data_IF_628474394609
#
_entry.id   IF_628474394609
#
_cell.length_a   1.000
_cell.length_b   1.000
_cell.length_c   1.000
_cell.angle_alpha   90.00
_cell.angle_beta   90.00
_cell.angle_gamma   90.00
#
_symmetry.space_group_name_H-M   'P 1'
#
loop_
_entity.id
_entity.type
_entity.pdbx_description
1 polymer ?
#
# COMPACT_ATOMS: atom_id res chain seq x y z
N UNK A 1 -16.02 14.38 14.18
CA UNK A 1 -15.35 15.53 13.86
C UNK A 1 -13.82 15.24 13.77
N UNK A 2 -12.88 14.50 12.66
CA UNK A 2 -11.10 14.16 12.86
C UNK A 2 -10.76 15.73 13.40
N UNK A 3 -9.89 15.93 14.71
CA UNK A 3 -9.18 16.70 14.88
C UNK A 3 -8.29 17.65 13.98
N UNK A 4 -7.47 17.39 13.94
CA UNK A 4 -6.10 18.70 13.37
C UNK A 4 -5.14 17.53 13.42
N UNK A 5 -5.04 17.08 15.07
CA UNK A 5 -3.98 16.04 15.46
C UNK A 5 -4.55 14.62 15.13
N UNK A 6 -5.29 14.06 14.61
CA UNK A 6 -5.87 13.07 13.67
C UNK A 6 -5.33 12.87 12.45
N UNK A 7 -5.39 14.25 12.04
CA UNK A 7 -5.01 14.21 10.41
C UNK A 7 -3.46 14.26 10.52
N UNK A 8 -2.63 15.13 11.49
CA UNK A 8 -1.26 14.89 11.21
C UNK A 8 -1.06 13.50 11.82
N UNK A 9 -1.21 13.08 12.59
CA UNK A 9 -1.02 11.61 12.80
C UNK A 9 -0.76 10.34 12.30
N UNK A 10 -1.96 10.55 11.23
CA UNK A 10 -2.20 9.53 10.00
C UNK A 10 -1.19 9.86 9.18
N UNK A 11 -0.47 11.24 8.79
CA UNK A 11 0.46 11.94 8.04
C UNK A 11 1.55 11.23 8.18
N UNK A 12 2.18 11.60 10.00
CA UNK A 12 3.11 11.05 10.22
C UNK A 12 3.01 9.35 10.29
N UNK A 13 1.94 8.55 10.46
CA UNK A 13 2.32 7.43 10.25
C UNK A 13 2.34 6.48 9.44
N UNK A 14 2.35 7.40 7.83
CA UNK A 14 2.50 6.94 6.83
C UNK A 14 3.93 6.87 5.99
N UNK A 15 4.69 8.20 6.66
CA UNK A 15 5.74 8.63 6.63
C UNK A 15 6.51 7.43 7.43
N UNK A 16 6.16 7.40 8.34
CA UNK A 16 7.16 6.36 9.04
C UNK A 16 7.24 5.01 8.52
N UNK A 17 5.85 4.32 7.91
CA UNK A 17 5.61 3.27 7.28
C UNK A 17 6.61 3.19 6.30
N UNK A 18 6.38 4.01 5.23
CA UNK A 18 7.21 4.47 3.83
C UNK A 18 9.30 4.64 4.53
N UNK A 19 9.29 5.41 5.24
CA UNK A 19 11.04 5.49 5.61
C UNK A 19 11.41 4.00 6.16
N UNK A 20 10.19 3.31 7.13
CA UNK A 20 11.14 1.97 7.50
C UNK A 20 10.82 0.59 6.58
N UNK A 21 10.13 0.88 5.64
CA UNK A 21 10.07 -0.26 4.27
C UNK A 21 11.08 0.61 3.26
N UNK A 22 11.55 1.55 3.10
CA UNK A 22 12.87 2.01 2.17
C UNK A 22 13.78 1.73 3.22
N UNK A 23 14.10 1.77 4.27
CA UNK A 23 15.39 1.22 5.00
C UNK A 23 15.61 -0.52 5.29
N UNK A 24 14.43 -0.92 5.31
CA UNK A 24 14.44 -2.55 5.71
C UNK A 24 14.95 -2.69 4.08
N UNK A 25 14.14 -2.38 2.69
CA UNK A 25 14.53 -3.03 1.61
C UNK A 25 16.36 -2.41 1.24
N UNK A 26 16.59 -1.20 1.63
CA UNK A 26 18.05 -1.32 1.62
C UNK A 26 19.12 -1.71 2.39
N UNK A 27 18.86 -2.22 3.80
CA UNK A 27 19.27 -3.17 4.51
C UNK A 27 19.41 -4.41 4.29
N UNK A 28 18.59 -5.03 3.92
CA UNK A 28 18.23 -6.71 3.39
C UNK A 28 18.51 -6.66 2.18
N UNK A 29 18.69 -5.91 1.10
CA UNK A 29 18.76 -5.96 0.05
C UNK A 29 18.17 -7.19 -0.78
N UNK A 30 16.66 -7.44 -0.19
CA UNK A 30 15.79 -8.13 -0.57
C UNK A 30 14.48 -7.31 -0.19
N UNK A 31 13.35 -8.03 -1.14
CA UNK A 31 11.91 -7.98 -1.06
C UNK A 31 11.39 -9.00 -0.86
N UNK A 32 12.21 -10.11 -0.23
CA UNK A 32 11.18 -11.06 0.19
C UNK A 32 10.37 -10.94 1.65
N UNK A 33 9.20 -11.27 1.40
CA UNK A 33 7.92 -10.70 2.33
C UNK A 33 7.31 -9.51 2.18
N UNK A 34 7.36 -8.80 1.30
CA UNK A 34 6.77 -7.30 0.50
C UNK A 34 6.00 -8.11 -0.48
N UNK A 35 4.88 -7.12 -0.24
CA UNK A 35 3.70 -7.36 -1.45
C UNK A 35 3.92 -6.07 -2.17
N UNK A 36 4.47 -6.73 -3.72
CA UNK A 36 4.36 -5.36 -4.65
C UNK A 36 2.84 -4.63 -4.89
N UNK A 37 1.83 -5.38 -4.97
CA UNK A 37 0.95 -5.53 -4.77
C UNK A 37 -0.01 -4.28 -3.64
N UNK A 38 0.43 -4.54 -2.52
CA UNK A 38 -0.04 -3.53 -2.02
C UNK A 38 0.64 -2.27 -1.68
N UNK A 39 1.72 -2.31 -2.27
CA UNK A 39 2.20 -0.81 -2.60
C UNK A 39 1.68 -0.36 -4.31
N UNK A 40 1.61 -0.69 -5.23
CA UNK A 40 0.39 0.00 -6.30
C UNK A 40 -0.30 0.17 -5.93
N UNK A 41 -1.69 -0.36 -5.08
CA UNK A 41 -2.52 -0.14 -4.39
C UNK A 41 -2.82 1.30 -3.39
N UNK A 42 -1.55 1.45 -2.32
CA UNK A 42 -1.44 2.96 -1.65
C UNK A 42 -1.01 3.52 -2.92
N UNK A 43 -0.32 3.33 -4.33
CA UNK A 43 0.50 4.47 -4.81
C UNK A 43 -1.24 5.28 -5.77
N UNK A 44 -2.45 3.90 -6.12
CA UNK A 44 -3.84 3.94 -6.50
C UNK A 44 -4.32 4.84 -4.89
N UNK A 45 -4.39 5.03 -4.13
CA UNK A 45 -4.84 5.62 -2.92
C UNK A 45 -4.41 6.75 -2.95
N UNK A 46 -3.17 7.07 -2.96
CA UNK A 46 -2.75 8.67 -2.45
C UNK A 46 -2.58 9.74 -4.17
N UNK A 47 -2.86 8.94 -5.07
CA UNK A 47 -3.02 9.43 -6.36
C UNK A 47 -4.37 10.22 -6.82
N UNK A 48 -5.95 9.37 -5.91
CA UNK A 48 -6.74 8.92 -6.15
C UNK A 48 -7.55 10.47 -4.64
N UNK A 49 -6.56 10.21 -4.19
CA UNK A 49 -6.65 11.16 -2.50
C UNK A 49 -6.27 12.72 -2.70
N UNK A 50 -4.90 12.39 -3.66
CA UNK A 50 -4.19 14.18 -3.85
C UNK A 50 -4.25 14.06 -5.38
N UNK A 51 -5.78 13.63 -6.44
CA UNK A 51 -6.25 14.85 -7.73
C UNK A 51 -6.14 15.94 -7.54
N UNK A 52 -7.05 16.34 -5.99
CA UNK A 52 -7.02 17.56 -5.70
C UNK A 52 -5.69 18.60 -5.94
N UNK A 53 -4.73 18.31 -6.17
CA UNK A 53 -3.34 18.90 -6.36
C UNK A 53 -3.56 19.81 -7.62
N UNK A 54 -4.11 19.23 -8.21
CA UNK A 54 -4.32 19.75 -9.74
C UNK A 54 -4.69 20.96 -9.91
N UNK A 55 -6.40 21.01 -8.74
CA UNK A 55 -7.24 21.58 -9.28
C UNK A 55 -7.30 23.20 -8.06
N UNK A 56 -6.35 22.42 -6.89
CA UNK A 56 -6.24 23.69 -5.56
C UNK A 56 -5.12 23.55 -4.80
N UNK A 57 -4.36 24.68 -4.76
CA UNK A 57 -3.41 24.93 -4.25
C UNK A 57 -3.83 25.49 -2.82
N UNK A 58 -3.39 24.51 -1.55
CA UNK A 58 -3.95 25.37 -0.39
C UNK A 58 -2.39 25.72 0.68
N UNK A 59 -1.18 24.98 0.02
CA UNK A 59 0.34 25.49 1.01
C UNK A 59 0.86 24.56 0.18
N UNK A 60 2.19 25.27 0.50
CA UNK A 60 2.95 24.83 -0.59
C UNK A 60 3.75 23.84 0.37
N UNK A 61 3.46 23.60 1.66
CA UNK A 61 3.87 22.37 2.74
C UNK A 61 2.88 21.34 2.03
N UNK A 62 1.48 21.77 2.23
CA UNK A 62 0.45 20.35 1.47
C UNK A 62 0.95 19.71 0.24
N UNK A 63 1.14 21.07 -0.69
CA UNK A 63 1.70 20.36 -1.60
C UNK A 63 3.05 19.19 -1.65
N UNK A 64 4.29 20.12 -0.93
CA UNK A 64 5.54 18.83 -1.32
C UNK A 64 5.07 17.59 -0.32
N UNK A 65 4.32 17.55 0.77
CA UNK A 65 4.10 16.61 1.33
C UNK A 65 3.53 15.71 0.24
N UNK A 66 2.05 16.09 -0.08
CA UNK A 66 1.92 15.05 -1.09
C UNK A 66 2.21 14.90 -2.38
N UNK A 67 3.44 15.27 -2.70
CA UNK A 67 4.12 14.87 -3.61
C UNK A 67 5.23 13.83 -3.16
N UNK A 68 6.11 13.84 -2.07
CA UNK A 68 6.94 13.55 -1.27
C UNK A 68 5.94 11.74 -0.97
N UNK A 69 4.99 11.74 -0.91
CA UNK A 69 4.28 10.54 -0.52
C UNK A 69 4.05 9.69 -1.89
N UNK A 70 3.66 9.84 -3.12
CA UNK A 70 3.70 9.62 -4.41
C UNK A 70 4.64 8.98 -5.08
N UNK A 71 5.91 10.11 -5.14
CA UNK A 71 6.92 9.70 -5.40
C UNK A 71 7.63 8.43 -4.58
N UNK A 72 7.76 8.62 -3.55
CA UNK A 72 8.28 7.62 -2.30
C UNK A 72 7.67 6.26 -2.09
N UNK A 73 6.35 6.49 -2.45
CA UNK A 73 5.56 4.84 -2.97
C UNK A 73 6.10 4.50 -4.59
N UNK A 74 6.20 5.11 -5.61
CA UNK A 74 6.69 5.24 -6.61
C UNK A 74 8.05 4.51 -6.77
N UNK A 75 8.90 5.06 -5.96
CA UNK A 75 10.46 4.99 -5.94
C UNK A 75 10.39 3.23 -5.98
N UNK A 76 9.43 2.98 -4.63
CA UNK A 76 10.00 1.45 -3.88
C UNK A 76 9.58 0.64 -4.76
N UNK A 77 7.78 1.07 -5.36
CA UNK A 77 7.44 -0.27 -6.79
C UNK A 77 8.79 -0.04 -7.82
N UNK A 78 9.33 1.11 -7.93
CA UNK A 78 10.26 0.75 -8.80
C UNK A 78 11.31 -0.19 -8.67
N UNK A 79 12.18 0.62 -7.90
CA UNK A 79 13.33 -0.17 -6.80
C UNK A 79 12.77 -2.02 -7.16
N UNK A 80 11.76 -1.96 -6.68
CA UNK A 80 11.34 -3.69 -6.46
C UNK A 80 11.55 -4.10 -8.05
N UNK A 81 10.74 -3.78 -8.63
CA UNK A 81 10.30 -4.04 -9.93
C UNK A 81 11.32 -3.93 -10.89
N UNK A 82 12.64 -2.88 -10.80
CA UNK A 82 12.96 -3.39 -12.19
C UNK A 82 14.47 -2.84 -11.58
N UNK A 83 14.89 -2.83 -10.23
CA UNK A 83 16.35 -2.71 -10.09
C UNK A 83 16.41 -3.91 -9.50
N UNK A 84 18.19 -4.34 -9.83
CA UNK A 84 18.35 -5.53 -9.05
C UNK A 84 19.36 -5.03 -7.87
N UNK A 85 19.39 -5.78 -6.92
CA UNK A 85 19.02 -7.05 -6.60
C UNK A 85 17.96 -7.42 -6.52
N UNK A 86 17.04 -6.69 -6.10
CA UNK A 86 15.70 -6.79 -5.40
C UNK A 86 14.58 -7.84 -6.37
N UNK A 87 14.51 -7.21 -7.54
CA UNK A 87 13.68 -7.89 -8.83
C UNK A 87 13.86 -9.11 -8.98
N UNK A 88 15.46 -9.76 -8.74
CA UNK A 88 15.44 -11.18 -8.52
C UNK A 88 15.26 -12.03 -7.05
N UNK A 89 15.03 -11.18 -6.31
CA UNK A 89 14.60 -11.59 -4.84
C UNK A 89 12.82 -11.56 -4.39
N UNK A 90 12.30 -10.79 -5.58
CA UNK A 90 10.77 -10.74 -5.42
C UNK A 90 9.90 -12.16 -6.01
N UNK A 91 9.56 -12.69 -5.00
CA UNK A 91 8.83 -13.62 -5.66
C UNK A 91 7.38 -13.58 -5.67
N UNK A 92 6.95 -13.60 -7.32
CA UNK A 92 5.71 -13.45 -7.36
C UNK A 92 4.49 -14.34 -7.53
N UNK A 93 5.00 -15.70 -7.05
CA UNK A 93 4.22 -17.03 -6.88
C UNK A 93 3.58 -16.72 -5.45
N UNK A 94 4.13 -15.66 -4.69
CA UNK A 94 3.60 -15.49 -3.14
C UNK A 94 2.72 -14.50 -3.86
N UNK A 95 2.78 -13.51 -4.73
CA UNK A 95 2.06 -12.52 -4.28
C UNK A 95 1.12 -12.63 -5.25
N UNK A 96 0.24 -13.34 -5.29
CA UNK A 96 -1.14 -13.91 -6.32
C UNK A 96 -2.43 -13.23 -6.03
N UNK A 97 -2.61 -11.98 -5.03
CA UNK A 97 -3.93 -11.55 -5.27
C UNK A 97 -4.08 -10.53 -6.35
N UNK A 98 -5.16 -10.85 -7.00
CA UNK A 98 -5.95 -10.25 -7.64
C UNK A 98 -6.72 -8.90 -7.61
N UNK A 99 -6.02 -8.12 -7.27
CA UNK A 99 -5.88 -6.71 -6.32
C UNK A 99 -7.14 -5.69 -7.13
N UNK A 100 -6.37 -5.68 -8.31
CA UNK A 100 -7.72 -5.15 -9.73
C UNK A 100 -8.95 -5.71 -9.12
N UNK A 101 -9.45 -6.87 -9.80
CA UNK A 101 -11.13 -7.38 -9.25
C UNK A 101 -11.32 -7.49 -8.13
N UNK A 102 -11.11 -7.52 -6.94
CA UNK A 102 -11.01 -7.81 -5.46
C UNK A 102 -11.05 -6.70 -4.54
N UNK A 103 -10.08 -5.32 -4.98
CA UNK A 103 -10.39 -3.93 -4.61
C UNK A 103 -10.66 -3.39 -5.37
N UNK A 104 -10.16 -2.73 -6.38
CA UNK A 104 -10.21 -1.51 -7.06
C UNK A 104 -11.28 -1.45 -7.46
N UNK A 105 -12.02 -2.58 -8.69
CA UNK A 105 -13.48 -2.48 -9.20
C UNK A 105 -14.04 -2.55 -8.14
N UNK A 106 -14.40 -3.08 -6.73
CA UNK A 106 -15.56 -3.26 -5.70
C UNK A 106 -15.44 -1.59 -5.22
N UNK A 107 -13.95 -1.42 -4.75
CA UNK A 107 -14.54 0.07 -4.13
C UNK A 107 -15.11 1.29 -4.96
N UNK A 108 -14.45 1.48 -6.75
CA UNK A 108 -14.87 2.44 -7.90
C UNK A 108 -16.24 2.17 -7.70
N UNK A 109 -16.48 0.84 -7.59
CA UNK A 109 -18.21 0.61 -7.75
C UNK A 109 -19.00 1.38 -6.80
N UNK A 110 -18.82 1.17 -5.22
CA UNK A 110 -19.21 1.36 -4.25
C UNK A 110 -18.83 3.35 -4.09
N UNK A 111 -18.08 3.60 -4.02
CA UNK A 111 -17.61 5.31 -4.34
C UNK A 111 -18.34 5.57 -5.24
N UNK A 112 -18.58 5.22 -6.44
CA UNK A 112 -18.97 5.63 -7.24
C UNK A 112 -20.94 6.22 -6.86
N UNK A 113 -21.48 4.84 -6.67
CA UNK A 113 -22.85 4.55 -5.88
C UNK A 113 -23.05 5.54 -4.70
N UNK A 114 -22.10 5.45 -3.42
CA UNK A 114 -22.35 6.36 -2.24
C UNK A 114 -21.99 8.23 -3.09
N UNK A 115 -21.36 8.42 -3.84
CA UNK A 115 -21.10 9.90 -4.00
C UNK A 115 -22.50 9.98 -4.81
N UNK A 116 -23.22 9.28 -5.63
CA UNK A 116 -24.48 9.63 -6.28
C UNK A 116 -25.65 9.60 -5.36
N UNK A 117 -25.52 9.08 -4.40
CA UNK A 117 -26.31 9.21 -3.18
C UNK A 117 -26.42 10.30 -2.38
N UNK A 118 -25.35 10.46 -1.80
CA UNK A 118 -25.30 11.52 -1.07
C UNK A 118 -24.87 13.49 -1.77
N UNK A 119 -24.72 13.16 -3.07
CA UNK A 119 -24.10 14.39 -3.75
C UNK A 119 -25.64 15.16 -4.57
N UNK A 120 -26.67 14.72 -4.30
CA UNK A 120 -27.65 15.28 -5.30
C UNK A 120 -27.78 16.93 -5.10
N UNK A 121 -27.26 17.53 -4.59
CA UNK A 121 -27.26 18.83 -4.49
C UNK A 121 -25.88 19.71 -4.54
N UNK A 122 -24.70 18.55 -5.17
CA UNK A 122 -23.16 18.91 -4.85
C UNK A 122 -23.37 19.28 -6.62
N UNK A 123 -22.23 20.72 -7.01
CA UNK A 123 -21.90 21.14 -8.35
C UNK A 123 -21.27 20.31 -9.11
N UNK A 124 -21.83 19.86 -9.93
CA UNK A 124 -21.53 18.85 -11.23
C UNK A 124 -19.84 18.81 -11.43
N UNK A 125 -19.39 19.67 -11.62
CA UNK A 125 -17.82 20.42 -11.50
C UNK A 125 -16.96 19.35 -11.03
N UNK A 126 -17.48 19.12 -9.19
CA UNK A 126 -16.48 18.18 -8.61
C UNK A 126 -17.11 17.19 -8.67
N UNK A 127 -17.91 16.74 -9.20
CA UNK A 127 -18.43 15.32 -8.61
C UNK A 127 -17.61 14.02 -8.84
N UNK A 128 -16.58 14.18 -10.17
CA UNK A 128 -15.13 13.65 -9.66
C UNK A 128 -14.34 13.35 -9.09
N UNK A 129 -13.69 14.80 -8.18
CA UNK A 129 -13.07 14.66 -7.07
C UNK A 129 -13.64 13.85 -6.41
N UNK A 130 -14.78 14.11 -6.29
CA UNK A 130 -15.65 13.60 -4.97
C UNK A 130 -15.24 11.96 -4.80
N UNK A 131 -15.72 11.43 -6.67
CA UNK A 131 -15.74 10.07 -6.18
C UNK A 131 -14.16 9.30 -5.95
N UNK A 132 -13.15 10.07 -6.28
CA UNK A 132 -11.56 9.83 -6.47
C UNK A 132 -11.56 9.96 -4.63
N UNK A 133 -12.01 11.05 -4.11
CA UNK A 133 -11.68 11.06 -2.86
C UNK A 133 -12.00 9.76 -1.62
N UNK A 134 -13.95 9.41 -1.87
CA UNK A 134 -14.80 8.35 -1.62
C UNK A 134 -13.63 6.99 -1.67
N UNK A 135 -13.47 6.76 -3.18
CA UNK A 135 -12.74 5.87 -3.34
C UNK A 135 -11.17 5.46 -3.09
N UNK A 136 -10.16 6.61 -2.59
CA UNK A 136 -9.41 6.75 -1.74
C UNK A 136 -9.47 5.72 -0.15
N UNK A 137 -10.91 7.12 0.14
CA UNK A 137 -10.96 6.31 1.99
C UNK A 137 -11.28 4.72 1.51
N UNK A 138 -12.11 4.08 0.81
CA UNK A 138 -12.82 3.08 0.70
C UNK A 138 -11.48 2.13 0.65
N UNK A 139 -10.53 2.21 -0.27
CA UNK A 139 -9.81 1.75 -0.64
C UNK A 139 -8.16 1.49 -0.23
N UNK A 140 -8.24 2.26 1.51
CA UNK A 140 -7.21 2.34 1.94
C UNK A 140 -7.14 1.13 2.58
N UNK A 141 -7.77 1.05 3.79
CA UNK A 141 -8.18 -0.23 4.87
C UNK A 141 -7.74 -1.59 3.56
N UNK A 142 -8.30 -1.72 2.45
CA UNK A 142 -8.22 -3.00 1.51
C UNK A 142 -6.52 -3.06 1.05
N UNK A 143 -6.33 -2.15 1.04
CA UNK A 143 -4.70 -1.59 0.30
C UNK A 143 -3.73 -2.79 1.12
N UNK A 144 -3.61 -3.01 2.48
CA UNK A 144 -3.05 -3.67 3.00
C UNK A 144 -2.91 -5.12 3.06
N UNK A 145 -4.18 -5.45 2.89
CA UNK A 145 -4.60 -7.47 2.62
C UNK A 145 -3.72 -7.89 1.72
N UNK A 146 -3.33 -7.55 0.55
CA UNK A 146 -2.38 -8.35 -0.19
C UNK A 146 -0.79 -8.54 0.43
N UNK A 147 -0.53 -7.96 1.45
CA UNK A 147 0.49 -7.56 2.00
C UNK A 147 0.38 -8.76 3.39
N UNK A 148 -1.14 -8.72 4.08
CA UNK A 148 -1.23 -9.82 4.98
C UNK A 148 -1.66 -11.52 4.47
N UNK A 149 -1.87 -11.31 3.36
CA UNK A 149 -1.80 -13.08 2.23
C UNK A 149 -0.17 -13.45 2.14
N UNK A 150 0.93 -12.30 1.55
CA UNK A 150 1.80 -12.61 1.55
C UNK A 150 2.77 -13.02 2.68
N UNK A 151 1.99 -12.44 3.87
CA UNK A 151 2.83 -12.50 5.70
C UNK A 151 2.38 -14.30 5.85
N UNK A 152 0.65 -14.50 5.17
CA UNK A 152 0.52 -15.81 5.96
C UNK A 152 1.07 -17.11 5.43
N UNK A 153 1.25 -16.55 4.25
CA UNK A 153 2.18 -17.90 3.18
C UNK A 153 3.50 -18.29 3.48
N UNK A 154 4.36 -17.07 4.19
CA UNK A 154 5.15 -17.28 4.64
C UNK A 154 5.34 -17.80 5.75
N UNK A 155 5.05 -17.30 6.78
CA UNK A 155 4.02 -18.28 8.07
C UNK A 155 3.87 -19.65 7.80
N UNK A 156 2.82 -20.24 6.85
CA UNK A 156 2.84 -21.40 6.71
C UNK A 156 4.16 -22.08 6.37
N UNK A 157 4.91 -21.61 4.97
CA UNK A 157 5.81 -22.72 4.71
C UNK A 157 7.34 -22.53 5.97
N UNK A 158 7.27 -21.38 6.63
CA UNK A 158 8.19 -21.54 7.74
C UNK A 158 7.74 -22.88 8.56
N UNK A 159 6.58 -22.85 9.15
CA UNK A 159 5.97 -24.14 9.83
C UNK A 159 5.72 -25.37 9.33
N UNK A 160 5.77 -25.79 7.86
CA UNK A 160 6.01 -26.89 7.51
C UNK A 160 7.16 -26.94 6.83
N UNK A 161 8.21 -26.39 7.13
CA UNK A 161 9.48 -26.72 6.75
C UNK A 161 9.94 -27.56 7.60
N UNK A 162 10.20 -28.69 7.67
CA UNK A 162 10.79 -29.79 8.64
C UNK A 162 11.79 -29.21 9.55
N UNK A 163 11.82 -29.43 10.54
CA UNK A 163 12.88 -29.17 11.28
C UNK A 163 14.18 -29.76 11.14
N UNK A 164 15.04 -29.80 10.18
CA UNK A 164 16.02 -30.25 9.82
C UNK A 164 17.13 -29.65 10.48
N UNK A 165 17.74 -30.42 11.75
CA UNK A 165 19.27 -30.34 12.08
C UNK A 165 18.84 -30.14 13.70
N UNK A 166 18.53 -31.03 14.57
CA UNK A 166 18.26 -31.49 15.60
C UNK A 166 19.80 -32.65 15.27
N UNK A 167 20.84 -32.38 15.16
CA UNK A 167 21.45 -33.27 15.20
C UNK A 167 21.55 -33.87 17.10
N UNK A 168 20.68 -35.06 17.09
CA UNK A 168 20.92 -35.81 18.42
C UNK A 168 22.17 -36.30 18.43
N UNK A 169 23.21 -35.90 19.59
CA UNK A 169 24.79 -36.40 19.74
C UNK A 169 24.43 -37.92 19.54
N UNK A 170 24.42 -38.72 18.74
CA UNK A 170 24.85 -40.07 19.27
C UNK A 170 25.69 -41.01 20.59
N UNK A 171 24.94 -41.13 21.36
CA UNK A 171 25.26 -41.30 22.65
C UNK A 171 26.16 -42.88 22.43
N UNK A 172 27.29 -42.74 22.10
CA UNK A 172 28.33 -44.56 21.98
C UNK A 172 28.26 -44.66 22.92
N UNK A 173 27.97 -46.08 23.55
CA UNK A 173 28.26 -46.71 24.60
C UNK A 173 28.88 -47.61 24.29
#
# INVERSE_FOLDING_TARGET
MSTRADAVNTQVSHVVSIVVLALRLNATKSAVGISLKTQELYLIVFVARYADLFSHFYSLYNTFMKIAFITSTAAIIYTVRFRAPWKHKYDRSQDTFKHWLFAVLPCGVVASLYTFQVSHHSFRGLLGLEILWNFSIILEPLAIVPQLFVLQRFREIENLAPRRGRHDPVRHY
#
